data_IF_274001132911
#
_entry.id   IF_274001132911
#
_cell.length_a   1.000
_cell.length_b   1.000
_cell.length_c   1.000
_cell.angle_alpha   90.00
_cell.angle_beta   90.00
_cell.angle_gamma   90.00
#
_symmetry.space_group_name_H-M   'P 1'
#
loop_
_entity.id
_entity.type
_entity.pdbx_description
1 polymer ?
#
# COMPACT_ATOMS: atom_id res chain seq x y z
N UNK A 1 14.53 -19.04 -16.31
CA UNK A 1 15.47 -19.44 -15.81
C UNK A 1 16.58 -18.33 -16.04
N UNK A 2 16.86 -17.65 -14.28
CA UNK A 2 17.90 -16.46 -14.46
C UNK A 2 17.37 -15.76 -13.08
N UNK A 3 17.39 -16.26 -11.89
CA UNK A 3 17.34 -15.36 -10.13
C UNK A 3 18.62 -14.79 -10.54
N UNK A 4 18.82 -13.60 -11.09
CA UNK A 4 19.76 -12.40 -10.78
C UNK A 4 19.48 -12.09 -9.48
N UNK A 5 20.56 -12.29 -8.32
CA UNK A 5 20.66 -11.74 -7.22
C UNK A 5 20.89 -10.34 -7.26
N UNK A 6 20.19 -9.15 -7.05
CA UNK A 6 20.45 -7.87 -6.30
C UNK A 6 21.48 -8.00 -5.58
N UNK A 7 22.33 -9.06 -5.02
CA UNK A 7 23.06 -9.15 -3.24
C UNK A 7 24.44 -8.09 -4.63
N UNK A 8 24.63 -8.14 -5.84
CA UNK A 8 26.02 -7.64 -5.98
C UNK A 8 26.35 -5.71 -5.87
N UNK A 9 25.29 -5.09 -6.28
CA UNK A 9 25.25 -4.12 -6.45
C UNK A 9 25.45 -3.48 -5.11
N UNK A 10 24.98 -3.73 -4.26
CA UNK A 10 25.42 -3.33 -2.62
C UNK A 10 26.71 -3.43 -2.30
N UNK A 11 27.26 -4.17 -2.69
CA UNK A 11 28.89 -4.66 -2.27
C UNK A 11 29.55 -3.44 -2.75
N UNK A 12 29.34 -3.33 -4.37
CA UNK A 12 30.35 -2.60 -4.74
C UNK A 12 30.29 -0.92 -4.73
N UNK A 13 28.90 -0.43 -3.83
CA UNK A 13 28.73 0.68 -3.72
C UNK A 13 29.90 0.89 -2.04
N UNK A 14 29.61 -0.03 -1.29
CA UNK A 14 30.55 0.10 -0.23
C UNK A 14 32.20 0.54 -0.10
N UNK A 15 32.92 0.17 -1.46
CA UNK A 15 33.98 0.54 -1.58
C UNK A 15 34.31 2.28 -2.28
N UNK A 16 33.19 2.82 -2.56
CA UNK A 16 33.67 3.80 -3.46
C UNK A 16 32.71 5.13 -2.54
N UNK A 17 32.09 4.97 -1.36
CA UNK A 17 31.77 6.59 -0.51
C UNK A 17 32.27 6.66 1.01
N UNK A 18 33.06 7.04 1.74
CA UNK A 18 33.03 7.59 3.31
C UNK A 18 31.94 8.04 3.57
N UNK A 19 30.70 8.15 3.17
CA UNK A 19 29.37 8.55 3.34
C UNK A 19 28.83 7.25 3.64
N UNK A 20 28.24 6.62 5.10
CA UNK A 20 27.74 5.34 5.09
C UNK A 20 26.32 5.67 4.32
N UNK A 21 26.05 4.82 2.84
CA UNK A 21 24.73 4.97 2.46
C UNK A 21 24.34 3.36 2.95
N UNK A 22 23.48 3.32 4.13
CA UNK A 22 22.63 1.86 4.78
C UNK A 22 22.13 1.61 3.73
N UNK A 23 22.37 0.42 3.04
CA UNK A 23 21.49 -0.72 2.44
C UNK A 23 20.76 -1.10 3.18
N UNK A 24 19.35 -0.20 2.95
CA UNK A 24 18.09 -0.43 3.59
C UNK A 24 17.62 -2.19 2.65
N UNK A 25 17.50 -2.73 3.09
CA UNK A 25 16.86 -4.45 2.18
C UNK A 25 15.39 -4.28 2.95
N UNK A 26 14.93 -4.76 2.11
CA UNK A 26 13.18 -5.16 2.64
C UNK A 26 13.87 -6.53 3.05
N UNK A 27 12.81 -6.92 4.20
CA UNK A 27 12.72 -8.09 4.89
C UNK A 27 12.31 -9.09 3.87
N UNK A 28 12.37 -10.32 3.93
CA UNK A 28 11.98 -11.46 3.22
C UNK A 28 10.53 -11.18 3.01
N UNK A 29 9.96 -11.70 1.93
CA UNK A 29 8.73 -11.74 1.79
C UNK A 29 7.77 -10.34 1.96
N UNK A 30 8.65 -9.32 1.64
CA UNK A 30 8.25 -7.77 0.86
C UNK A 30 8.63 -7.34 -0.52
N UNK A 31 7.89 -6.21 -1.08
CA UNK A 31 7.92 -6.37 -2.00
C UNK A 31 8.69 -4.67 -1.89
N UNK A 32 10.30 -4.61 -2.49
CA UNK A 32 11.16 -3.05 -2.43
C UNK A 32 10.76 -2.73 -3.12
N UNK A 33 10.08 -1.41 -3.37
CA UNK A 33 9.58 -0.77 -3.97
C UNK A 33 10.15 1.26 -3.97
N UNK A 34 11.01 2.02 -4.61
CA UNK A 34 10.82 3.17 -4.24
C UNK A 34 11.81 3.45 -3.29
N UNK A 35 12.44 2.44 -2.29
CA UNK A 35 12.77 3.20 -1.22
C UNK A 35 11.65 2.56 0.20
N UNK A 36 10.69 2.15 -0.39
CA UNK A 36 9.85 1.74 0.84
C UNK A 36 9.50 -0.23 0.54
N UNK A 37 9.35 -0.56 1.28
CA UNK A 37 9.11 -2.10 1.77
C UNK A 37 7.24 -2.39 1.93
N UNK A 38 6.27 -3.23 0.74
CA UNK A 38 5.57 -3.22 0.58
C UNK A 38 4.83 -4.70 1.22
N UNK A 39 3.75 -5.23 2.28
CA UNK A 39 3.17 -6.64 2.26
C UNK A 39 2.08 -6.52 1.96
N UNK A 40 1.23 -7.82 1.45
CA UNK A 40 -0.04 -7.70 1.39
C UNK A 40 -0.33 -8.70 3.06
N UNK A 41 -1.19 -8.45 3.55
CA UNK A 41 -1.52 -9.39 4.72
C UNK A 41 -3.41 -9.98 4.27
N UNK A 42 -3.66 -11.27 4.25
CA UNK A 42 -4.89 -11.99 3.70
C UNK A 42 -5.90 -11.80 4.83
N UNK A 43 -5.29 -11.70 6.19
CA UNK A 43 -6.29 -11.68 7.22
C UNK A 43 -6.89 -10.33 7.16
N UNK A 44 -8.52 -11.18 6.76
CA UNK A 44 -9.44 -9.39 6.74
C UNK A 44 -9.00 -8.93 8.27
N UNK A 45 -9.39 -7.23 8.08
CA UNK A 45 -8.91 -6.22 9.71
C UNK A 45 -10.61 -5.39 8.90
N UNK A 46 -11.22 -4.50 9.50
CA UNK A 46 -11.71 -3.10 9.61
C UNK A 46 -10.33 -2.33 8.98
N UNK A 47 -10.40 -0.91 8.97
CA UNK A 47 -9.75 -0.01 7.89
C UNK A 47 -8.53 0.42 9.38
N UNK A 48 -9.12 0.79 10.37
CA UNK A 48 -8.24 1.45 11.50
C UNK A 48 -7.16 0.04 11.95
N UNK A 49 -8.31 -0.99 12.60
CA UNK A 49 -7.52 -2.14 12.77
C UNK A 49 -6.35 -2.48 11.83
N UNK A 50 -6.96 -2.45 10.45
CA UNK A 50 -5.72 -2.91 9.26
C UNK A 50 -4.28 -1.93 10.04
N UNK A 51 -4.80 -0.71 9.65
CA UNK A 51 -3.83 0.71 10.26
C UNK A 51 -3.09 0.51 11.30
N UNK A 52 -3.52 0.27 12.28
CA UNK A 52 -2.74 -0.32 13.53
C UNK A 52 -2.07 -1.52 13.76
N UNK A 53 -2.10 -2.35 12.75
CA UNK A 53 -1.53 -3.51 12.84
C UNK A 53 0.07 -3.23 11.76
N UNK A 54 -0.15 -2.33 10.36
CA UNK A 54 0.92 -1.92 10.24
C UNK A 54 1.64 -0.75 10.89
N UNK A 55 0.85 -0.20 11.86
CA UNK A 55 2.38 0.78 12.75
C UNK A 55 2.93 -0.10 13.40
N UNK A 56 2.19 -1.43 13.92
CA UNK A 56 2.94 -1.88 15.02
C UNK A 56 4.27 -2.35 14.60
N UNK A 57 4.59 -2.77 13.29
CA UNK A 57 5.70 -3.75 12.53
C UNK A 57 6.81 -2.89 13.22
N UNK A 58 6.85 -1.36 12.90
CA UNK A 58 8.30 -0.39 13.61
C UNK A 58 7.48 0.91 12.85
N UNK A 59 7.83 2.16 13.85
CA UNK A 59 7.37 3.50 13.67
C UNK A 59 7.83 3.86 12.01
N UNK A 60 6.47 4.66 11.78
CA UNK A 60 6.51 4.91 9.83
C UNK A 60 6.35 3.85 9.85
N UNK A 61 5.55 2.54 9.83
CA UNK A 61 4.77 1.63 8.78
C UNK A 61 3.56 2.45 9.17
N UNK A 62 2.67 2.33 8.05
CA UNK A 62 1.46 2.74 7.35
C UNK A 62 0.36 1.91 7.00
N UNK A 63 -0.87 1.74 6.15
CA UNK A 63 -1.36 1.27 5.22
C UNK A 63 -0.30 1.98 4.06
N UNK A 64 -0.64 0.94 2.93
CA UNK A 64 0.37 2.17 1.83
C UNK A 64 -0.67 2.82 1.27
N UNK A 65 0.24 4.26 0.99
CA UNK A 65 0.17 5.12 -0.25
C UNK A 65 0.70 4.92 -1.33
N UNK A 66 -0.63 6.33 -2.82
CA UNK A 66 -0.36 5.43 -3.51
C UNK A 66 0.24 6.80 -4.53
N UNK A 67 1.16 7.09 -5.24
CA UNK A 67 0.87 8.06 -5.40
C UNK A 67 1.67 8.76 -7.54
N UNK A 68 0.91 7.72 -8.18
CA UNK A 68 1.18 7.59 -9.31
C UNK A 68 0.88 6.43 -10.11
N UNK A 69 0.71 6.35 -11.60
CA UNK A 69 -0.34 5.24 -12.02
C UNK A 69 1.22 4.03 -12.04
N UNK A 70 2.20 4.23 -12.11
CA UNK A 70 3.35 3.29 -11.98
C UNK A 70 3.58 2.50 -10.48
N UNK A 71 2.88 3.15 -9.58
CA UNK A 71 3.05 2.60 -8.54
C UNK A 71 1.79 1.99 -8.23
N UNK A 72 0.53 2.71 -8.63
CA UNK A 72 -0.71 1.78 -8.86
C UNK A 72 -0.53 0.20 -9.86
N UNK A 73 0.14 0.60 -10.96
CA UNK A 73 -0.23 -0.55 -11.83
C UNK A 73 1.03 -1.90 -10.98
N UNK A 74 2.32 -1.38 -10.10
CA UNK A 74 2.94 -2.87 -9.59
C UNK A 74 2.18 -2.77 -8.19
N UNK A 75 1.39 -2.64 -7.63
CA UNK A 75 0.93 -2.71 -6.53
C UNK A 75 -0.48 -3.61 -7.22
N UNK A 76 -0.81 -3.66 -8.09
CA UNK A 76 -2.14 -3.97 -8.43
C UNK A 76 -1.64 -5.67 -8.86
N UNK A 77 -0.45 -5.72 -9.45
CA UNK A 77 0.41 -6.57 -10.06
C UNK A 77 0.18 -7.94 -8.57
N UNK A 78 1.34 -7.32 -7.70
CA UNK A 78 1.68 -7.76 -6.41
C UNK A 78 0.79 -8.37 -5.73
N UNK A 79 -0.72 -7.64 -5.42
CA UNK A 79 -2.04 -8.54 -4.84
C UNK A 79 -2.13 -9.28 -5.80
N UNK A 80 -2.78 -9.13 -7.09
CA UNK A 80 -3.49 -10.32 -7.60
C UNK A 80 -2.70 -11.12 -7.64
N UNK A 81 -0.93 -11.69 -7.65
CA UNK A 81 -0.23 -12.19 -7.27
C UNK A 81 -0.45 -12.97 -5.92
N UNK A 82 -0.23 -12.24 -5.10
CA UNK A 82 -0.46 -12.86 -3.39
C UNK A 82 -1.47 -13.31 -3.23
N UNK A 83 -2.65 -12.47 -3.92
CA UNK A 83 -4.52 -12.65 -3.02
C UNK A 83 -5.10 -13.69 -4.47
N UNK A 84 -5.43 -15.45 -3.87
CA UNK A 84 -6.04 -16.31 -4.88
C UNK A 84 -7.46 -15.91 -4.70
N UNK A 85 -7.90 -15.05 -3.54
CA UNK A 85 -9.42 -14.74 -3.46
C UNK A 85 -10.02 -13.24 -4.25
N UNK A 86 -10.77 -13.05 -4.51
CA UNK A 86 -11.79 -11.87 -5.08
C UNK A 86 -11.92 -10.56 -4.21
N UNK A 87 -11.45 -10.67 -3.26
CA UNK A 87 -11.51 -9.80 -2.09
C UNK A 87 -10.99 -8.95 -2.23
N UNK A 88 -11.26 -7.43 -1.72
CA UNK A 88 -11.25 -5.65 -1.95
C UNK A 88 -10.02 -5.55 -0.74
N UNK A 89 -9.06 -4.99 -1.39
CA UNK A 89 -7.97 -4.67 -0.41
C UNK A 89 -7.58 -3.48 0.42
N UNK A 90 -7.49 -3.03 1.24
CA UNK A 90 -7.57 -1.74 2.24
C UNK A 90 -6.13 -1.51 1.93
N UNK A 91 -6.26 0.24 1.42
CA UNK A 91 -4.51 1.00 1.61
C UNK A 91 -4.97 2.11 2.51
N UNK A 92 -4.50 3.31 2.20
CA UNK A 92 -4.04 4.25 3.50
C UNK A 92 -5.20 5.66 3.59
N UNK A 93 -5.61 5.59 2.10
CA UNK A 93 -6.50 6.75 2.01
C UNK A 93 -7.86 6.85 2.96
N UNK A 94 -8.02 7.62 3.08
CA UNK A 94 -9.58 7.50 3.82
C UNK A 94 -9.80 9.07 4.29
N UNK A 95 -11.41 9.50 4.50
CA UNK A 95 -12.00 10.95 4.47
C UNK A 95 -12.10 10.85 6.19
N UNK A 96 -10.99 11.65 7.28
CA UNK A 96 -11.63 11.36 8.46
C UNK A 96 -12.37 12.21 9.28
N UNK A 97 -12.23 13.68 8.36
CA UNK A 97 -13.39 14.29 9.01
C UNK A 97 -14.45 14.42 8.17
N UNK A 98 -14.96 13.34 7.21
CA UNK A 98 -16.39 12.97 6.59
C UNK A 98 -16.82 14.05 5.64
N UNK A 99 -15.99 14.96 5.14
CA UNK A 99 -15.87 16.00 4.01
C UNK A 99 -15.30 15.95 3.03
N UNK A 100 -15.77 15.05 2.47
CA UNK A 100 -14.88 14.19 1.44
C UNK A 100 -13.54 14.45 1.09
N UNK A 101 -12.64 14.88 1.96
CA UNK A 101 -11.38 15.08 1.68
C UNK A 101 -10.47 14.00 2.69
N UNK A 102 -9.62 13.25 1.15
CA UNK A 102 -9.18 12.26 1.57
C UNK A 102 -7.70 12.60 1.59
N UNK A 103 -6.65 11.85 2.87
CA UNK A 103 -5.70 12.31 3.46
C UNK A 103 -5.62 10.61 3.14
N UNK A 104 -3.93 10.56 2.61
CA UNK A 104 -3.30 9.00 3.80
C UNK A 104 -2.87 8.96 4.98
N UNK A 105 -3.03 8.08 5.49
CA UNK A 105 -2.65 7.49 6.82
C UNK A 105 -1.07 7.97 7.27
N UNK A 106 -0.19 7.91 6.21
CA UNK A 106 0.90 8.13 6.48
C UNK A 106 1.86 9.47 6.14
N UNK A 107 0.62 10.37 6.08
CA UNK A 107 0.26 12.26 5.84
C UNK A 107 0.92 12.54 4.50
N UNK A 108 1.50 11.85 3.92
CA UNK A 108 1.51 12.05 2.33
C UNK A 108 0.63 12.93 1.81
N UNK A 109 1.20 13.75 0.63
CA UNK A 109 0.36 14.38 0.03
C UNK A 109 -0.21 13.73 -1.10
N UNK A 110 -1.48 13.40 -1.24
CA UNK A 110 -3.29 13.30 -1.83
C UNK A 110 -3.12 14.00 -3.22
N UNK A 111 -2.41 13.89 -4.17
CA UNK A 111 -2.34 14.52 -5.81
C UNK A 111 -2.57 13.41 -6.72
N UNK A 112 -2.89 12.27 -6.04
CA UNK A 112 -3.15 11.56 -6.81
C UNK A 112 -4.24 10.31 -6.91
N UNK A 113 -5.11 9.76 -7.44
CA UNK A 113 -6.13 9.44 -7.38
C UNK A 113 -6.50 8.16 -8.68
N UNK A 114 -6.91 7.25 -8.53
CA UNK A 114 -7.19 6.14 -9.23
C UNK A 114 -8.75 5.58 -9.02
N UNK A 115 -9.25 6.45 -9.15
CA UNK A 115 -11.29 5.99 -8.39
C UNK A 115 -11.93 5.21 -9.99
N UNK A 116 -12.39 4.48 -9.59
CA UNK A 116 -13.24 4.03 -10.52
C UNK A 116 -14.17 4.44 -11.07
N UNK A 117 -15.17 4.27 -11.93
CA UNK A 117 -15.81 5.27 -12.80
C UNK A 117 -17.34 5.03 -11.90
N UNK A 118 -17.42 6.32 -11.48
CA UNK A 118 -18.30 6.91 -10.76
C UNK A 118 -17.93 6.97 -8.90
N UNK A 119 -17.05 6.53 -8.83
CA UNK A 119 -16.41 6.92 -7.45
C UNK A 119 -15.33 7.46 -6.94
N UNK A 120 -15.54 8.41 -6.01
CA UNK A 120 -15.67 7.81 -4.71
C UNK A 120 -17.33 8.55 -4.32
N UNK A 121 -18.77 7.54 -4.24
CA UNK A 121 -19.71 7.51 -4.20
C UNK A 121 -20.90 7.85 -2.93
N UNK A 122 -19.71 7.48 -1.93
CA UNK A 122 -20.53 7.52 -0.22
C UNK A 122 -21.98 7.31 0.06
N UNK A 123 -21.91 5.91 -0.40
CA UNK A 123 -23.34 5.36 -0.83
C UNK A 123 -23.73 5.17 1.02
N UNK A 124 -24.83 5.74 0.83
CA UNK A 124 -25.40 5.41 2.12
C UNK A 124 -25.10 6.19 3.33
N UNK A 125 -24.12 7.42 2.55
CA UNK A 125 -24.18 8.40 3.93
C UNK A 125 -22.83 7.73 4.54
N UNK A 126 -21.99 6.50 4.28
CA UNK A 126 -21.49 5.66 5.26
C UNK A 126 -19.80 5.21 4.84
N UNK A 127 -19.50 5.51 3.82
CA UNK A 127 -17.76 5.41 3.08
C UNK A 127 -16.74 6.51 3.25
N UNK A 128 -16.21 5.97 3.92
CA UNK A 128 -14.90 6.96 4.14
C UNK A 128 -13.73 5.91 4.15
N UNK A 129 -13.75 5.10 4.20
CA UNK A 129 -11.95 4.41 3.46
C UNK A 129 -12.07 3.66 2.37
N UNK A 130 -10.84 3.76 1.68
CA UNK A 130 -11.01 3.52 0.76
C UNK A 130 -10.20 2.04 0.37
N UNK A 131 -10.26 1.22 -0.91
CA UNK A 131 -9.86 0.00 -0.80
C UNK A 131 -9.47 0.14 -2.30
N UNK A 132 -8.22 -0.83 -3.18
CA UNK A 132 -8.46 -1.21 -4.17
C UNK A 132 -9.60 -2.50 -4.28
N UNK A 133 -10.12 -2.09 -5.91
CA UNK A 133 -11.54 -3.32 -5.99
C UNK A 133 -10.62 -3.80 -7.19
N UNK A 134 -10.98 -5.39 -6.64
CA UNK A 134 -10.85 -6.29 -6.93
C UNK A 134 -11.79 -6.54 -8.23
N UNK A 135 -12.89 -6.10 -8.54
CA UNK A 135 -13.08 -6.49 -10.15
C UNK A 135 -12.17 -5.88 -11.33
N UNK A 136 -11.35 -4.76 -10.74
CA UNK A 136 -10.54 -3.98 -11.77
C UNK A 136 -9.12 -4.64 -11.76
N UNK A 137 -8.78 -5.89 -10.87
CA UNK A 137 -7.52 -6.14 -11.37
C UNK A 137 -6.72 -5.64 -9.87
N UNK A 138 -7.15 -4.78 -8.99
CA UNK A 138 -6.56 -3.68 -8.13
C UNK A 138 -6.42 -2.82 -8.46
N UNK A 139 -6.70 -2.36 -10.12
CA UNK A 139 -6.27 -1.37 -10.34
C UNK A 139 -7.13 0.41 -10.13
N UNK A 140 -7.97 -0.18 -9.53
CA UNK A 140 -9.07 1.04 -9.60
C UNK A 140 -9.60 1.34 -8.09
N UNK A 141 -10.38 2.01 -7.62
CA UNK A 141 -10.31 2.03 -6.33
C UNK A 141 -12.11 2.39 -5.77
N UNK A 142 -12.12 1.99 -4.63
CA UNK A 142 -13.80 2.70 -4.28
C UNK A 142 -13.82 3.24 -2.69
N UNK A 143 -14.72 3.97 -2.51
CA UNK A 143 -14.61 3.98 -1.05
C UNK A 143 -15.79 2.73 -0.40
N UNK A 144 -15.46 2.90 0.81
CA UNK A 144 -16.50 1.75 1.27
C UNK A 144 -16.43 2.04 3.24
N UNK A 145 -17.28 1.73 3.76
CA UNK A 145 -17.36 1.38 4.69
C UNK A 145 -16.40 1.50 5.98
N UNK A 146 -15.52 2.32 6.56
CA UNK A 146 -14.32 1.65 7.65
C UNK A 146 -14.60 0.31 8.20
N UNK A 147 -15.36 0.13 8.50
CA UNK A 147 -15.84 -1.30 9.18
C UNK A 147 -15.94 -2.56 8.75
N UNK A 148 -15.90 -2.54 7.11
CA UNK A 148 -16.09 -3.74 6.93
C UNK A 148 -14.45 -4.62 6.72
N UNK A 149 -14.54 -6.10 6.88
CA UNK A 149 -13.11 -6.28 6.68
C UNK A 149 -12.50 -7.13 5.49
N UNK A 150 -11.67 -6.57 4.94
CA UNK A 150 -10.81 -6.37 4.20
C UNK A 150 -9.50 -7.58 4.34
N UNK A 151 -8.75 -8.40 3.11
CA UNK A 151 -7.58 -7.70 3.44
C UNK A 151 -6.60 -6.86 3.38
N UNK A 152 -5.42 -6.59 3.36
CA UNK A 152 -4.61 -4.69 3.52
C UNK A 152 -3.18 -5.07 3.22
N UNK A 153 -2.88 -3.74 2.75
CA UNK A 153 -1.71 -3.72 2.20
C UNK A 153 -0.71 -2.68 3.06
N UNK A 154 0.79 -3.44 3.70
CA UNK A 154 0.96 -2.40 4.67
C UNK A 154 2.51 -1.99 3.48
N UNK A 155 2.90 -0.42 3.97
CA UNK A 155 4.33 -0.24 4.07
C UNK A 155 4.97 0.63 5.21
N UNK A 156 6.67 0.09 4.44
CA UNK A 156 7.33 0.18 5.52
C UNK A 156 8.65 1.16 5.10
N UNK A 157 9.71 2.35 5.79
CA UNK A 157 10.42 2.42 5.34
C UNK A 157 11.58 1.79 6.39
N UNK A 158 12.63 1.12 5.25
CA UNK A 158 13.43 0.22 6.39
C UNK A 158 14.95 0.68 6.33
#
# INVERSE_FOLDING_TARGET
MGHFTFIGLCLLAMFLSLSGAECYTCPIDWLPKNGLCYKVFSNPKSWLDAEMFCRKFKPGCHLASIHRDADSADLAEYVSDYLKDDGNVWIGLNDPQKKRTWVWSDRSSSNYFSWNQGEPNNSKNKEYCVHLWAPTGYLKWNDAPCETLHPFICQCKY
#
